data_IF_495879835641
#
_entry.id   IF_495879835641
#
_cell.length_a   1.000
_cell.length_b   1.000
_cell.length_c   1.000
_cell.angle_alpha   90.00
_cell.angle_beta   90.00
_cell.angle_gamma   90.00
#
_symmetry.space_group_name_H-M   'P 1'
#
loop_
_entity.id
_entity.type
_entity.pdbx_description
1 polymer ?
#
# COMPACT_ATOMS: atom_id res chain seq x y z
N UNK A 1 -22.67 -11.14 43.14
CA UNK A 1 -21.88 -12.20 42.06
C UNK A 1 -22.59 -12.57 40.90
N UNK A 2 -22.13 -11.41 40.09
CA UNK A 2 -22.07 -11.84 38.41
C UNK A 2 -21.89 -10.74 37.59
N UNK A 3 -20.48 -10.35 37.47
CA UNK A 3 -20.17 -9.69 36.19
C UNK A 3 -20.25 -10.48 34.18
N UNK A 4 -21.12 -9.93 34.07
CA UNK A 4 -20.95 -10.48 32.28
C UNK A 4 -19.75 -10.14 31.66
N UNK A 5 -19.25 -11.09 30.58
CA UNK A 5 -18.09 -10.57 30.01
C UNK A 5 -18.13 -9.77 28.90
N UNK A 6 -18.00 -8.67 28.71
CA UNK A 6 -17.85 -7.59 27.98
C UNK A 6 -17.23 -8.00 26.50
N UNK A 7 -17.83 -8.51 25.94
CA UNK A 7 -17.28 -9.33 24.49
C UNK A 7 -17.13 -8.49 23.31
N UNK A 8 -15.41 -7.97 23.55
CA UNK A 8 -14.54 -7.42 22.53
C UNK A 8 -14.63 -8.22 21.28
N UNK A 9 -15.24 -6.64 20.18
CA UNK A 9 -15.45 -7.46 19.18
C UNK A 9 -13.94 -7.31 18.53
N UNK A 10 -13.00 -8.01 18.39
CA UNK A 10 -12.19 -8.70 17.24
C UNK A 10 -12.55 -8.32 16.60
N UNK A 11 -12.16 -7.29 15.07
CA UNK A 11 -12.57 -7.46 13.66
C UNK A 11 -11.15 -8.29 13.53
N UNK A 12 -11.68 -9.29 12.82
CA UNK A 12 -10.89 -10.12 11.91
C UNK A 12 -10.82 -9.84 10.75
N UNK A 13 -9.66 -9.91 9.98
CA UNK A 13 -9.48 -10.39 9.00
C UNK A 13 -9.73 -11.32 8.13
N UNK A 14 -10.83 -11.46 7.15
CA UNK A 14 -11.71 -12.68 6.99
C UNK A 14 -10.57 -13.35 6.45
N UNK A 15 -10.69 -14.52 6.71
CA UNK A 15 -9.89 -15.81 5.88
C UNK A 15 -9.73 -16.18 4.46
N UNK A 16 -10.63 -15.46 3.66
CA UNK A 16 -10.78 -15.89 2.47
C UNK A 16 -10.75 -14.74 1.48
N UNK A 17 -9.26 -13.70 1.49
CA UNK A 17 -9.32 -12.85 0.44
C UNK A 17 -8.19 -13.75 -0.47
N UNK A 18 -8.58 -13.94 -1.98
CA UNK A 18 -8.48 -14.42 -2.74
C UNK A 18 -7.41 -13.50 -3.53
N UNK A 19 -5.88 -14.59 -3.58
CA UNK A 19 -5.34 -13.53 -4.31
C UNK A 19 -5.59 -12.82 -5.41
N UNK A 20 -4.68 -11.74 -5.67
CA UNK A 20 -4.72 -10.99 -7.09
C UNK A 20 -3.92 -10.66 -7.68
N UNK A 21 -3.98 -11.27 -9.06
CA UNK A 21 -2.56 -10.92 -9.95
C UNK A 21 -2.51 -9.28 -9.98
N UNK A 22 -1.41 -8.74 -10.47
CA UNK A 22 -0.94 -7.22 -10.78
C UNK A 22 -1.61 -7.16 -12.04
N UNK A 23 -1.50 -7.60 -13.12
CA UNK A 23 -2.46 -7.58 -14.68
C UNK A 23 -3.85 -7.35 -14.10
N UNK A 24 -4.43 -8.00 -13.08
CA UNK A 24 -5.95 -8.27 -12.94
C UNK A 24 -6.13 -6.88 -12.43
N UNK A 25 -5.99 -6.49 -11.46
CA UNK A 25 -6.11 -5.15 -10.77
C UNK A 25 -5.42 -4.02 -11.38
N UNK A 26 -4.64 -3.95 -12.83
CA UNK A 26 -4.39 -3.13 -13.48
C UNK A 26 -5.67 -2.59 -14.33
N UNK A 27 -6.26 -3.77 -14.53
CA UNK A 27 -7.64 -3.76 -15.88
C UNK A 27 -8.62 -2.68 -15.08
N UNK A 28 -8.33 -3.68 -13.72
CA UNK A 28 -9.44 -3.08 -12.54
C UNK A 28 -9.69 -1.90 -12.15
N UNK A 29 -8.24 -0.97 -12.49
CA UNK A 29 -7.80 0.33 -12.13
C UNK A 29 -8.45 1.01 -13.52
N UNK A 30 -7.82 0.45 -14.80
CA UNK A 30 -8.24 1.14 -15.93
C UNK A 30 -9.75 1.23 -16.43
N UNK A 31 -10.34 0.56 -15.57
CA UNK A 31 -11.71 0.60 -15.84
C UNK A 31 -12.38 1.44 -14.80
N UNK A 32 -11.81 1.73 -13.55
CA UNK A 32 -12.17 2.81 -12.75
C UNK A 32 -11.54 4.12 -12.81
N UNK A 33 -10.70 4.33 -13.52
CA UNK A 33 -10.01 5.23 -14.16
C UNK A 33 -11.19 6.09 -15.61
N UNK A 34 -11.62 5.10 -16.11
CA UNK A 34 -12.49 5.08 -17.04
C UNK A 34 -13.89 5.89 -16.57
N UNK A 35 -14.50 5.51 -15.83
CA UNK A 35 -15.75 5.99 -15.24
C UNK A 35 -15.37 7.38 -14.38
N UNK A 36 -14.28 7.26 -13.99
CA UNK A 36 -14.11 8.95 -13.57
C UNK A 36 -14.17 9.66 -14.46
N UNK A 37 -13.32 9.51 -15.08
CA UNK A 37 -12.71 10.48 -16.67
C UNK A 37 -14.28 10.57 -17.47
N UNK A 38 -15.62 9.62 -17.25
CA UNK A 38 -16.57 10.08 -17.98
C UNK A 38 -17.42 10.91 -17.29
N UNK A 39 -17.25 10.94 -15.91
CA UNK A 39 -17.78 12.01 -14.82
C UNK A 39 -17.18 13.19 -14.69
N UNK A 40 -15.95 13.49 -15.32
CA UNK A 40 -15.13 15.03 -15.18
C UNK A 40 -13.71 14.38 -14.37
N UNK A 41 -13.95 13.88 -13.59
CA UNK A 41 -13.56 14.10 -12.06
C UNK A 41 -11.81 13.31 -12.22
N UNK A 42 -11.17 13.72 -11.03
CA UNK A 42 -9.68 12.96 -11.00
C UNK A 42 -9.64 12.77 -10.02
N UNK A 43 -8.82 11.88 -9.21
CA UNK A 43 -8.62 11.23 -7.98
C UNK A 43 -7.28 10.90 -7.49
N UNK A 44 -6.79 11.78 -6.97
CA UNK A 44 -5.23 11.38 -6.48
C UNK A 44 -5.59 10.65 -5.11
N UNK A 45 -4.55 8.92 -4.71
CA UNK A 45 -4.94 8.05 -4.06
C UNK A 45 -3.27 7.92 -3.84
N UNK A 46 -3.04 7.42 -2.47
CA UNK A 46 -1.80 6.99 -2.54
C UNK A 46 -1.89 5.34 -1.83
N UNK A 47 -1.09 4.33 -1.77
CA UNK A 47 -1.44 3.32 -1.78
C UNK A 47 -0.33 2.25 -1.03
N UNK A 48 -0.66 1.40 -0.11
CA UNK A 48 0.32 0.26 0.68
C UNK A 48 -0.26 -0.87 1.19
N UNK A 49 0.93 -1.28 2.02
CA UNK A 49 0.67 -2.69 2.24
C UNK A 49 0.98 -3.53 1.06
N UNK A 50 0.28 -5.12 0.88
CA UNK A 50 0.76 -6.22 -0.01
C UNK A 50 0.70 -5.55 -1.31
N UNK A 51 0.11 -4.57 -1.88
CA UNK A 51 -0.09 -3.23 -2.99
C UNK A 51 1.42 -3.44 -3.20
N UNK A 52 2.09 -2.91 -2.48
CA UNK A 52 3.39 -2.34 -2.67
C UNK A 52 4.43 -3.45 -3.43
N UNK A 53 4.37 -4.49 -2.86
CA UNK A 53 5.31 -5.67 -3.34
C UNK A 53 5.01 -6.10 -4.60
N UNK A 54 3.87 -6.19 -4.71
CA UNK A 54 2.65 -6.74 -5.79
C UNK A 54 2.84 -5.48 -7.25
N UNK A 55 2.89 -4.70 -6.98
CA UNK A 55 2.94 -3.07 -7.64
C UNK A 55 3.72 -2.12 -8.34
N UNK A 56 4.73 -1.97 -6.79
CA UNK A 56 5.88 -1.04 -6.77
C UNK A 56 7.38 -2.50 -7.16
N UNK A 57 7.40 -3.15 -6.01
CA UNK A 57 8.88 -3.70 -5.82
C UNK A 57 8.86 -5.10 -6.73
N UNK A 58 8.04 -5.00 -7.48
CA UNK A 58 7.56 -6.39 -8.34
C UNK A 58 8.46 -7.66 -7.85
N UNK A 59 8.45 -7.75 -6.23
CA UNK A 59 8.81 -9.34 -5.53
C UNK A 59 7.85 -10.18 -5.52
N UNK A 60 6.46 -9.86 -5.47
CA UNK A 60 5.64 -10.90 -5.91
C UNK A 60 5.08 -10.30 -6.91
N UNK A 61 4.12 -11.76 -7.59
CA UNK A 61 2.90 -11.88 -8.75
C UNK A 61 1.94 -11.38 -8.22
N UNK A 62 1.60 -11.42 -7.19
CA UNK A 62 0.16 -11.52 -6.93
C UNK A 62 0.39 -10.39 -5.19
N UNK A 63 -0.95 -9.82 -5.04
CA UNK A 63 -1.46 -9.06 -3.68
C UNK A 63 -2.84 -9.49 -2.90
N UNK A 64 -2.82 -9.23 -2.01
CA UNK A 64 -4.38 -8.98 -0.92
C UNK A 64 -5.29 -8.48 -1.66
N UNK A 65 -4.82 -7.14 -1.74
CA UNK A 65 -5.86 -5.81 -2.36
C UNK A 65 -5.14 -4.73 -1.91
N UNK A 66 -5.71 -2.89 -2.45
CA UNK A 66 -5.11 -1.80 -2.35
C UNK A 66 -5.75 -1.46 -1.29
N UNK A 67 -4.92 -0.76 -0.41
CA UNK A 67 -5.11 -0.40 1.18
C UNK A 67 -4.68 1.22 0.69
N UNK A 68 -5.74 2.50 0.65
CA UNK A 68 -5.34 3.23 -0.02
C UNK A 68 -5.71 4.06 1.04
N UNK A 69 -5.26 5.83 0.71
CA UNK A 69 -5.45 6.80 1.54
C UNK A 69 -5.45 8.15 0.54
N UNK A 70 -6.80 8.57 0.77
CA UNK A 70 -7.16 9.59 -0.16
C UNK A 70 -5.91 11.16 0.20
N UNK A 71 -5.66 11.64 -0.65
CA UNK A 71 -4.72 12.79 -0.99
C UNK A 71 -5.20 13.94 -0.37
N UNK A 72 -6.94 14.22 -1.37
CA UNK A 72 -7.35 15.15 -0.89
C UNK A 72 -8.96 14.26 -0.67
N UNK A 73 -9.83 15.38 0.93
CA UNK A 73 -11.18 14.35 1.12
C UNK A 73 -12.08 14.55 -0.57
N UNK A 74 -12.80 13.46 -0.87
CA UNK A 74 -13.33 13.20 -2.37
C UNK A 74 -14.73 13.85 -1.76
N UNK A 75 -14.89 14.48 -2.85
CA UNK A 75 -16.92 15.14 -2.83
C UNK A 75 -17.15 13.80 -2.62
N UNK A 76 -18.79 13.73 -2.28
CA UNK A 76 -19.60 12.69 -1.74
C UNK A 76 -20.03 12.07 -3.35
N UNK A 77 -19.92 12.71 -4.26
CA UNK A 77 -20.42 12.11 -5.55
C UNK A 77 -19.34 11.16 -6.19
N UNK A 78 -18.44 11.61 -5.73
CA UNK A 78 -16.50 11.22 -6.46
C UNK A 78 -16.72 9.92 -5.54
N UNK A 79 -17.10 10.23 -4.25
CA UNK A 79 -16.85 8.71 -3.80
C UNK A 79 -17.92 7.45 -4.22
N UNK A 80 -18.97 7.99 -4.42
CA UNK A 80 -20.45 7.30 -5.10
C UNK A 80 -19.61 7.03 -6.61
N UNK A 81 -19.03 7.76 -7.18
CA UNK A 81 -18.41 7.10 -8.50
C UNK A 81 -17.77 5.86 -8.30
N UNK A 82 -16.77 5.91 -7.59
CA UNK A 82 -15.27 5.76 -7.30
C UNK A 82 -16.11 4.23 -6.24
N UNK A 83 -16.64 4.00 -5.62
CA UNK A 83 -17.42 2.83 -5.04
C UNK A 83 -18.01 2.26 -6.08
N UNK A 84 -19.17 2.77 -6.68
CA UNK A 84 -19.49 1.45 -8.09
C UNK A 84 -18.81 1.49 -8.98
N UNK A 85 -18.09 2.29 -9.25
CA UNK A 85 -16.64 1.72 -10.23
C UNK A 85 -15.84 0.39 -9.58
N UNK A 86 -15.90 0.59 -8.62
CA UNK A 86 -14.50 -0.39 -7.99
C UNK A 86 -15.69 -1.91 -7.91
N UNK A 87 -16.41 -1.41 -7.50
CA UNK A 87 -17.73 -2.73 -7.01
C UNK A 87 -17.66 -3.34 -8.56
N UNK A 88 -18.01 -2.50 -9.81
CA UNK A 88 -18.02 -3.02 -10.96
C UNK A 88 -16.15 -4.08 -11.60
N UNK A 89 -15.81 -3.72 -11.37
CA UNK A 89 -14.73 -4.06 -11.43
C UNK A 89 -14.23 -5.35 -11.17
N UNK A 90 -14.59 -5.07 -9.65
CA UNK A 90 -14.44 -6.34 -8.78
C UNK A 90 -15.38 -7.87 -9.60
N UNK A 91 -16.47 -7.70 -10.55
CA UNK A 91 -17.26 -8.68 -10.60
C UNK A 91 -16.72 -8.66 -12.09
N UNK A 92 -16.23 -7.83 -12.94
CA UNK A 92 -15.57 -7.85 -14.72
C UNK A 92 -14.42 -8.45 -14.05
N UNK A 93 -13.42 -8.23 -12.99
CA UNK A 93 -12.16 -8.95 -13.46
C UNK A 93 -11.86 -9.93 -12.18
N UNK A 94 -13.30 -10.31 -11.70
CA UNK A 94 -12.88 -11.53 -10.86
C UNK A 94 -12.40 -10.98 -10.10
N UNK A 95 -11.83 -9.96 -9.12
CA UNK A 95 -11.13 -9.57 -8.11
C UNK A 95 -11.38 -10.09 -6.20
N UNK A 96 -11.23 -10.24 -5.45
CA UNK A 96 -11.34 -10.29 -3.99
C UNK A 96 -12.68 -8.65 -3.74
N UNK A 97 -13.31 -9.10 -3.22
CA UNK A 97 -14.46 -8.94 -2.98
C UNK A 97 -13.98 -7.10 -1.51
N UNK A 98 -13.03 -7.18 -1.42
CA UNK A 98 -12.12 -6.01 -0.29
C UNK A 98 -10.60 -5.93 -1.46
N UNK A 99 -10.94 -6.09 -2.57
CA UNK A 99 -9.59 -5.60 -3.42
C UNK A 99 -9.19 -4.02 -3.68
N UNK A 100 -10.31 -3.44 -3.02
CA UNK A 100 -9.83 -1.84 -2.64
C UNK A 100 -10.44 -1.72 -1.58
N UNK A 101 -9.66 -1.15 -0.05
CA UNK A 101 -10.34 -0.74 1.08
C UNK A 101 -9.35 0.49 1.65
N UNK A 102 -9.91 1.15 3.04
CA UNK A 102 -9.37 2.43 2.96
C UNK A 102 -8.61 2.10 4.96
N UNK A 103 -8.25 0.51 4.86
CA UNK A 103 -7.84 0.00 6.23
C UNK A 103 -6.55 0.89 6.68
N UNK A 104 -5.92 1.23 5.65
CA UNK A 104 -4.48 1.85 5.80
C UNK A 104 -4.76 3.17 6.63
N UNK A 105 -5.89 3.94 5.97
CA UNK A 105 -5.90 5.47 6.57
C UNK A 105 -6.68 5.67 7.85
N UNK A 106 -7.29 4.51 8.40
CA UNK A 106 -7.73 3.99 9.81
C UNK A 106 -6.58 3.51 10.23
N UNK A 107 -5.63 3.21 9.87
CA UNK A 107 -4.76 2.45 11.19
C UNK A 107 -3.55 3.33 10.95
N UNK A 108 -3.62 4.74 10.52
CA UNK A 108 -2.47 6.12 10.94
C UNK A 108 -3.55 6.87 11.25
N UNK A 109 -3.01 7.25 12.42
CA UNK A 109 -2.88 8.48 13.37
C UNK A 109 -3.15 10.04 12.69
N UNK A 110 -4.54 10.39 12.96
CA UNK A 110 -4.12 11.57 12.09
C UNK A 110 -3.62 12.79 12.42
N UNK A 111 -2.98 12.54 13.74
CA UNK A 111 -1.62 13.67 13.92
C UNK A 111 -0.54 13.75 12.93
N UNK A 112 -0.10 12.24 12.15
CA UNK A 112 0.75 12.20 11.02
C UNK A 112 0.73 11.81 9.67
N UNK A 113 -0.67 11.84 9.81
CA UNK A 113 -0.93 11.23 8.71
C UNK A 113 -1.37 12.37 7.52
N UNK A 114 -1.15 13.45 7.52
CA UNK A 114 -0.67 14.82 6.65
C UNK A 114 0.78 14.70 6.20
N UNK A 115 1.87 14.50 7.41
CA UNK A 115 3.00 13.94 7.20
C UNK A 115 2.94 13.24 6.18
N UNK A 116 2.59 11.50 6.67
CA UNK A 116 2.55 10.40 5.52
C UNK A 116 1.89 10.64 4.04
N UNK A 117 0.90 11.26 4.00
CA UNK A 117 0.44 11.70 2.58
C UNK A 117 1.56 12.85 2.13
N UNK A 118 2.17 13.87 2.53
CA UNK A 118 2.93 15.26 2.02
C UNK A 118 4.74 14.35 1.54
N UNK A 119 5.15 13.59 2.71
CA UNK A 119 6.21 12.52 1.95
C UNK A 119 6.12 11.46 0.86
N UNK A 120 4.47 11.32 0.67
CA UNK A 120 4.52 10.18 -0.24
C UNK A 120 4.36 10.89 -1.60
N UNK A 121 3.99 12.17 -1.77
CA UNK A 121 3.90 13.21 -2.68
C UNK A 121 4.92 13.49 -3.29
N UNK A 122 5.78 13.52 -2.18
CA UNK A 122 7.39 14.06 -2.32
C UNK A 122 8.17 13.44 -2.58
N UNK A 123 7.89 11.62 -2.68
CA UNK A 123 8.34 10.72 -2.97
C UNK A 123 7.97 10.80 -4.33
N UNK A 124 6.38 10.80 -4.97
CA UNK A 124 6.19 11.14 -6.38
C UNK A 124 6.52 9.44 -7.08
N UNK A 125 6.18 8.51 -6.13
CA UNK A 125 6.44 7.05 -7.06
C UNK A 125 4.91 6.42 -7.68
N UNK A 126 4.80 6.66 -8.84
CA UNK A 126 3.91 6.52 -9.28
C UNK A 126 3.31 4.78 -9.70
N UNK A 127 2.33 4.38 -9.33
CA UNK A 127 2.02 2.48 -9.37
C UNK A 127 0.97 3.02 -10.42
N UNK A 128 0.14 3.83 -10.37
CA UNK A 128 -0.56 3.94 -11.58
C UNK A 128 -1.31 5.30 -11.69
N UNK A 129 -1.21 5.32 -13.22
CA UNK A 129 -1.22 6.41 -13.68
C UNK A 129 -2.28 7.07 -15.10
N UNK A 130 -3.75 7.55 -14.92
CA UNK A 130 -4.28 7.49 -16.45
C UNK A 130 -5.60 9.27 -16.07
N UNK A 131 -6.04 9.73 -17.08
CA UNK A 131 -6.55 10.25 -16.84
C UNK A 131 -7.74 10.57 -16.02
N UNK A 132 -8.22 9.99 -15.18
CA UNK A 132 -9.71 10.30 -14.38
C UNK A 132 -8.88 9.60 -12.96
N UNK A 133 -7.29 8.55 -12.60
CA UNK A 133 -7.03 8.56 -11.11
C UNK A 133 -5.26 8.21 -11.43
N UNK A 134 -5.06 8.47 -10.32
CA UNK A 134 -3.34 8.95 -10.35
C UNK A 134 -3.32 8.11 -8.67
N UNK A 135 -2.37 6.71 -8.97
CA UNK A 135 -1.88 6.36 -7.71
C UNK A 135 -0.40 6.86 -7.33
N UNK A 136 -0.07 6.72 -6.56
CA UNK A 136 1.09 7.07 -5.57
C UNK A 136 1.41 5.69 -4.39
N UNK A 137 2.59 5.60 -4.18
CA UNK A 137 3.07 4.46 -3.17
C UNK A 137 3.29 5.38 -1.95
N UNK A 138 2.78 5.00 -0.93
CA UNK A 138 3.25 5.39 0.11
C UNK A 138 4.82 5.52 0.37
N UNK A 139 4.80 6.55 1.43
CA UNK A 139 6.37 7.06 1.78
C UNK A 139 6.46 5.26 2.20
N UNK A 140 7.96 5.08 1.23
CA UNK A 140 8.99 3.38 1.85
C UNK A 140 9.12 3.66 2.79
N UNK A 141 9.78 4.83 3.71
CA UNK A 141 10.17 4.79 5.28
C UNK A 141 8.93 4.21 6.40
N UNK A 142 7.96 5.39 6.09
CA UNK A 142 6.59 5.12 6.79
C UNK A 142 6.06 3.95 6.30
N UNK A 143 5.90 3.11 5.36
CA UNK A 143 6.12 1.62 5.39
C UNK A 143 7.14 0.80 5.41
N UNK A 144 8.00 0.94 6.19
CA UNK A 144 8.89 0.04 5.93
C UNK A 144 8.50 0.17 7.91
N UNK A 145 8.14 1.16 8.44
CA UNK A 145 8.24 1.19 10.14
C UNK A 145 6.99 0.84 10.19
N UNK A 146 5.92 1.16 9.48
CA UNK A 146 4.50 0.57 10.49
C UNK A 146 4.78 -0.78 10.07
N UNK A 147 5.09 -1.34 9.06
CA UNK A 147 5.52 -2.93 9.15
C UNK A 147 6.28 -3.63 9.98
N UNK A 148 7.57 -3.03 10.25
CA UNK A 148 8.55 -3.33 11.38
C UNK A 148 7.79 -3.44 12.86
N UNK A 149 6.84 -1.95 13.23
CA UNK A 149 5.94 -1.93 14.68
C UNK A 149 5.21 -3.07 14.67
N UNK A 150 4.27 -3.22 13.76
CA UNK A 150 3.43 -3.91 13.86
C UNK A 150 4.14 -5.71 13.98
N UNK A 151 5.12 -5.77 13.08
CA UNK A 151 5.89 -6.98 13.47
C UNK A 151 6.54 -7.44 14.79
N UNK A 152 6.84 -6.14 15.20
CA UNK A 152 7.57 -5.95 17.25
C UNK A 152 6.38 -6.26 18.06
N UNK A 153 4.85 -6.20 17.54
CA UNK A 153 3.91 -6.36 18.50
C UNK A 153 3.09 -8.18 18.03
N UNK A 154 4.22 -8.61 17.42
CA UNK A 154 3.65 -10.06 16.89
C UNK A 154 2.53 -9.96 16.06
N UNK A 155 2.05 -9.06 15.48
CA UNK A 155 0.86 -9.70 14.38
C UNK A 155 1.28 -10.01 13.16
N UNK A 156 0.42 -11.09 12.67
CA UNK A 156 -0.07 -11.78 11.78
C UNK A 156 0.27 -11.56 10.36
N UNK A 157 -0.16 -10.45 9.94
CA UNK A 157 -0.58 -9.36 8.66
C UNK A 157 1.26 -8.87 8.57
N UNK A 158 2.03 -8.91 9.09
CA UNK A 158 3.31 -8.35 9.19
C UNK A 158 4.22 -9.46 8.83
N UNK A 159 4.93 -9.72 7.83
CA UNK A 159 5.86 -10.45 7.45
C UNK A 159 6.93 -9.59 7.37
N UNK A 160 8.09 -10.87 7.95
CA UNK A 160 9.69 -10.37 7.92
C UNK A 160 9.89 -10.06 6.29
N UNK A 161 9.68 -11.03 5.22
CA UNK A 161 9.52 -11.04 4.01
C UNK A 161 9.44 -9.62 3.45
N UNK A 162 8.09 -9.37 3.56
CA UNK A 162 7.84 -7.52 3.70
C UNK A 162 8.28 -6.37 3.89
N UNK A 163 9.40 -6.33 4.86
CA UNK A 163 9.94 -5.64 5.64
C UNK A 163 11.45 -5.61 4.62
N UNK A 164 11.86 -6.94 4.41
CA UNK A 164 13.00 -6.79 3.33
C UNK A 164 12.78 -6.46 1.96
N UNK A 165 11.60 -6.69 1.61
CA UNK A 165 11.15 -6.02 0.26
C UNK A 165 11.41 -4.73 0.04
N UNK A 166 10.86 -3.71 0.96
CA UNK A 166 10.67 -2.77 1.59
C UNK A 166 11.88 -1.51 1.39
N UNK A 167 13.04 -2.68 2.16
CA UNK A 167 13.98 -2.20 2.69
C UNK A 167 15.17 -2.40 1.23
N UNK A 168 14.69 -3.67 0.42
CA UNK A 168 15.67 -3.46 -0.67
C UNK A 168 15.38 -2.29 -1.91
N UNK A 169 14.13 -1.28 -1.44
CA UNK A 169 13.33 -0.49 -2.62
C UNK A 169 14.31 0.73 -2.05
N UNK A 170 14.49 0.87 -0.21
CA UNK A 170 15.25 1.85 -0.26
C UNK A 170 16.42 2.41 -0.80
N UNK A 171 17.29 0.51 -0.43
CA UNK A 171 18.35 1.02 -0.72
C UNK A 171 19.11 1.10 -2.07
N UNK A 172 17.69 0.64 -3.00
CA UNK A 172 18.08 1.07 -4.22
C UNK A 172 17.86 2.78 -4.28
N UNK A 173 17.07 2.85 -3.83
CA UNK A 173 16.48 4.80 -3.66
C UNK A 173 17.65 5.32 -3.62
N UNK A 174 18.29 4.86 -2.59
CA UNK A 174 19.68 4.99 -1.93
C UNK A 174 20.66 4.91 -2.50
N UNK A 175 20.90 4.71 -3.62
CA UNK A 175 21.79 4.11 -5.16
C UNK A 175 22.84 2.81 -4.30
N UNK A 176 22.62 2.02 -3.33
CA UNK A 176 23.14 1.28 -3.08
C UNK A 176 23.51 1.58 -1.38
N UNK A 177 23.17 2.47 -0.71
CA UNK A 177 23.80 2.77 0.36
C UNK A 177 23.11 2.37 1.21
N UNK A 178 23.17 1.52 2.47
CA UNK A 178 22.34 1.05 3.36
C UNK A 178 22.24 2.21 4.00
N UNK A 179 20.56 1.76 4.94
CA UNK A 179 19.95 2.88 5.76
C UNK A 179 20.54 2.79 6.91
N UNK A 180 20.96 4.06 7.30
CA UNK A 180 21.38 4.40 8.73
C UNK A 180 20.07 4.09 9.66
N UNK A 181 20.82 3.21 10.96
CA UNK A 181 19.90 3.79 12.21
C UNK A 181 19.03 4.96 12.46
N UNK A 182 20.22 5.96 12.48
CA UNK A 182 20.07 7.64 12.79
C UNK A 182 18.68 7.65 11.82
N UNK A 183 18.58 7.50 10.79
CA UNK A 183 17.70 7.82 9.64
C UNK A 183 16.35 7.36 9.67
N UNK A 184 16.21 5.82 10.14
CA UNK A 184 14.84 4.94 10.26
C UNK A 184 14.35 5.88 11.97
N UNK A 185 15.09 5.81 12.71
CA UNK A 185 14.55 6.87 13.83
C UNK A 185 13.73 7.93 14.03
N UNK A 186 14.92 9.01 13.17
CA UNK A 186 14.65 10.21 12.85
C UNK A 186 13.18 10.34 11.66
N UNK A 187 13.21 9.83 10.55
CA UNK A 187 11.76 9.45 9.98
C UNK A 187 10.37 9.20 10.39
N UNK A 188 9.63 10.08 10.78
CA UNK A 188 8.46 9.27 11.50
C UNK A 188 8.65 9.29 12.82
N UNK A 189 9.18 9.99 13.45
CA UNK A 189 9.08 9.99 15.36
C UNK A 189 8.40 9.41 15.87
N UNK A 190 7.23 9.53 15.76
CA UNK A 190 6.18 8.87 16.55
C UNK A 190 6.12 7.57 16.40
N UNK A 191 6.88 7.14 15.47
CA UNK A 191 6.71 5.45 15.40
C UNK A 191 8.32 5.12 15.68
N UNK A 192 8.57 3.70 16.89
CA UNK A 192 9.99 3.76 17.14
C UNK A 192 10.20 2.35 17.19
N UNK A 193 11.32 1.93 16.94
CA UNK A 193 11.14 0.44 16.04
C UNK A 193 12.59 -0.13 16.86
N UNK A 194 12.31 -0.83 18.09
CA UNK A 194 13.41 -1.58 18.91
C UNK A 194 14.79 -2.52 17.92
N UNK A 195 15.85 -2.00 18.56
CA UNK A 195 17.14 -2.63 17.62
C UNK A 195 17.09 -3.54 17.13
N UNK A 196 16.30 -4.72 18.41
CA UNK A 196 16.81 -6.02 18.22
C UNK A 196 15.79 -6.71 16.38
N UNK A 197 14.86 -6.05 16.71
CA UNK A 197 13.97 -5.96 15.23
C UNK A 197 14.53 -5.33 13.84
N UNK A 198 15.33 -4.17 14.09
CA UNK A 198 16.34 -3.74 13.01
C UNK A 198 17.51 -5.03 12.72
N UNK A 199 18.24 -5.24 14.01
CA UNK A 199 19.01 -6.70 13.81
C UNK A 199 18.17 -7.46 13.05
N UNK A 200 17.16 -8.53 13.41
CA UNK A 200 16.81 -9.59 12.81
C UNK A 200 16.39 -8.89 11.40
N UNK A 201 16.03 -7.56 10.51
CA UNK A 201 15.66 -7.22 9.38
C UNK A 201 17.03 -7.12 8.55
N UNK A 202 18.14 -6.67 9.34
CA UNK A 202 19.24 -6.85 8.44
C UNK A 202 19.95 -8.07 8.04
N UNK A 203 19.84 -8.95 9.15
CA UNK A 203 20.33 -10.06 9.02
C UNK A 203 19.70 -11.43 7.44
N UNK A 204 18.47 -11.07 8.17
CA UNK A 204 17.70 -11.87 6.88
C UNK A 204 18.09 -10.66 5.19
N UNK A 205 18.15 -9.65 5.35
CA UNK A 205 18.41 -8.96 4.37
C UNK A 205 19.92 -9.04 3.84
N UNK A 206 20.81 -9.50 4.89
CA UNK A 206 22.29 -10.00 4.34
C UNK A 206 22.27 -11.61 4.35
N UNK A 207 21.08 -12.19 5.03
CA UNK A 207 21.37 -13.71 4.61
C UNK A 207 20.62 -13.98 2.58
N UNK A 208 19.66 -12.86 2.16
CA UNK A 208 19.32 -12.78 0.64
C UNK A 208 19.73 -12.32 0.03
N UNK A 209 20.63 -11.09 0.32
CA UNK A 209 21.37 -10.15 -0.88
C UNK A 209 22.97 -10.29 -0.57
N UNK A 210 23.34 -10.89 0.35
CA UNK A 210 25.04 -11.21 0.44
C UNK A 210 25.47 -9.90 1.21
N UNK A 211 24.62 -8.37 1.35
CA UNK A 211 24.98 -7.04 1.42
C UNK A 211 24.32 -6.57 2.74
N UNK A 212 24.75 -5.81 3.42
CA UNK A 212 24.03 -5.14 4.77
C UNK A 212 23.04 -3.90 3.95
N UNK A 213 21.72 -3.86 4.57
CA UNK A 213 20.79 -3.17 4.33
C UNK A 213 20.52 -1.99 5.48
N UNK A 214 21.14 -2.43 6.75
CA UNK A 214 21.20 -1.34 7.56
C UNK A 214 22.55 -0.85 8.19
N UNK A 215 22.69 0.41 9.01
CA UNK A 215 23.91 0.33 9.73
C UNK A 215 23.80 1.21 10.58
N UNK A 216 24.67 0.93 11.57
CA UNK A 216 24.74 2.15 12.79
C UNK A 216 23.25 1.36 13.71
N UNK A 217 23.15 -0.03 14.07
CA UNK A 217 22.77 -0.53 14.90
C UNK A 217 23.94 -1.55 15.48
N UNK A 218 24.31 -1.07 16.56
CA UNK A 218 24.87 -2.13 17.20
C UNK A 218 26.54 -2.20 16.80
N UNK A 219 26.89 -1.10 15.73
CA UNK A 219 28.28 -0.80 14.84
C UNK A 219 28.99 -0.98 15.98
N UNK A 220 28.79 -0.55 17.21
CA UNK A 220 30.02 -0.98 18.34
C UNK A 220 30.35 -2.02 18.86
N UNK A 221 30.12 -3.15 18.67
CA UNK A 221 30.53 -4.54 19.04
C UNK A 221 30.89 -5.28 17.91
N UNK A 222 30.28 -5.22 16.25
CA UNK A 222 30.58 -5.51 15.16
C UNK A 222 31.16 -5.05 14.31
N UNK A 223 32.30 -4.20 15.21
CA UNK A 223 33.22 -3.05 14.39
C UNK A 223 32.78 -2.35 13.34
N UNK A 224 33.64 -1.11 13.06
CA UNK A 224 32.69 0.23 12.01
C UNK A 224 33.06 -0.81 10.49
N UNK A 225 32.47 -0.96 10.04
CA UNK A 225 32.16 -1.27 8.56
C UNK A 225 31.45 -0.21 8.47
N UNK A 226 32.31 0.77 7.70
CA UNK A 226 31.65 1.91 7.22
C UNK A 226 31.77 1.87 5.57
N UNK A 227 31.58 0.86 5.23
CA UNK A 227 31.55 0.39 3.80
C UNK A 227 30.62 0.28 3.17
N UNK A 228 29.59 1.15 3.35
CA UNK A 228 28.74 1.11 1.81
C UNK A 228 29.02 0.51 0.70
N UNK A 229 27.71 0.22 0.27
CA UNK A 229 28.30 -0.64 -0.96
C UNK A 229 28.69 0.24 -2.15
N UNK A 230 29.53 -0.23 -3.16
CA UNK A 230 29.63 0.41 -4.63
C UNK A 230 28.73 -0.39 -5.67
N UNK A 231 28.15 0.56 -6.04
CA UNK A 231 27.29 0.38 -7.30
C UNK A 231 26.74 -0.91 -7.97
N UNK A 232 26.67 -2.19 -7.65
CA UNK A 232 26.40 -3.62 -7.82
C UNK A 232 25.90 -4.08 -9.22
N UNK A 233 25.96 -5.14 -10.24
CA UNK A 233 25.20 -5.52 -10.97
C UNK A 233 24.42 -5.83 -10.76
N UNK A 234 23.58 -6.31 -9.09
CA UNK A 234 22.77 -7.12 -8.67
C UNK A 234 21.16 -6.12 -8.77
N UNK A 235 21.68 -4.80 -8.64
CA UNK A 235 20.86 -3.31 -8.29
C UNK A 235 21.08 -2.81 -9.52
N UNK A 236 21.52 -3.15 -10.63
CA UNK A 236 21.45 -3.00 -12.24
C UNK A 236 20.80 -4.05 -12.89
N UNK A 237 20.67 -4.78 -12.45
CA UNK A 237 19.64 -5.96 -12.91
C UNK A 237 18.14 -6.06 -12.39
N UNK A 238 18.37 -5.66 -11.26
CA UNK A 238 17.23 -4.77 -10.12
C UNK A 238 16.55 -3.76 -10.61
N UNK A 239 17.15 -2.84 -11.09
CA UNK A 239 17.07 -1.40 -11.86
C UNK A 239 16.44 -2.07 -13.25
N UNK A 240 16.85 -2.70 -13.85
CA UNK A 240 16.40 -3.12 -15.45
C UNK A 240 14.52 -4.03 -15.42
N UNK A 241 14.78 -4.97 -14.11
CA UNK A 241 13.36 -5.66 -13.96
C UNK A 241 12.12 -4.63 -13.65
N UNK A 242 12.69 -3.26 -12.92
CA UNK A 242 11.48 -2.41 -12.75
C UNK A 242 11.26 -1.26 -13.84
N UNK A 243 12.36 -1.27 -14.76
CA UNK A 243 12.13 -0.13 -16.11
C UNK A 243 11.61 -1.30 -16.97
N UNK A 244 11.89 -2.08 -17.46
CA UNK A 244 11.78 -3.28 -18.38
C UNK A 244 9.87 -3.09 -18.04
N UNK A 245 9.69 -3.15 -17.19
CA UNK A 245 8.00 -3.41 -16.73
C UNK A 245 7.36 -2.29 -17.09
N UNK A 246 7.74 -1.06 -16.71
CA UNK A 246 7.28 0.20 -16.91
C UNK A 246 7.24 0.47 -17.94
N UNK A 247 7.53 -0.12 -19.41
CA UNK A 247 7.60 0.19 -20.92
C UNK A 247 6.30 -0.93 -20.98
N UNK A 248 6.02 -1.69 -20.55
CA UNK A 248 5.09 -2.58 -20.93
C UNK A 248 3.66 -1.99 -20.94
N UNK A 249 3.67 -0.64 -19.36
CA UNK A 249 2.11 -0.45 -19.03
C UNK A 249 1.56 0.70 -20.40
N UNK A 250 3.11 1.12 -20.94
CA UNK A 250 3.06 2.42 -21.80
C UNK A 250 2.85 2.03 -23.34
N UNK A 251 2.08 0.78 -23.69
CA UNK A 251 1.84 0.39 -25.10
C UNK A 251 0.26 1.48 -25.89
N UNK A 252 0.73 2.00 -26.58
CA UNK A 252 -0.40 2.67 -27.21
C UNK A 252 -0.94 1.99 -28.57
N UNK A 253 -1.07 0.61 -27.83
CA UNK A 253 -2.24 0.07 -28.69
C UNK A 253 -3.11 0.69 -29.34
N UNK A 254 -3.30 1.24 -29.81
CA UNK A 254 -4.29 1.39 -31.40
C UNK A 254 -5.05 0.30 -32.01
N UNK A 255 -6.23 -0.04 -32.06
CA UNK A 255 -6.61 -1.43 -32.17
C UNK A 255 -7.87 -1.18 -31.23
N UNK A 256 -8.72 -0.72 -31.78
CA UNK A 256 -10.40 -0.23 -32.14
C UNK A 256 -11.15 -1.15 -32.49
N UNK A 257 -11.15 -2.11 -31.49
CA UNK A 257 -11.90 -3.43 -32.21
C UNK A 257 -13.60 -3.02 -31.23
N UNK A 258 -14.26 -2.40 -31.82
CA UNK A 258 -16.05 -2.23 -31.49
C UNK A 258 -16.44 -3.67 -30.05
N UNK A 259 -16.37 -3.24 -29.02
CA UNK A 259 -17.36 -3.51 -28.08
C UNK A 259 -18.40 -2.63 -28.43
N UNK A 260 -19.26 -2.98 -29.21
CA UNK A 260 -20.67 -2.41 -29.29
C UNK A 260 -21.29 -2.21 -28.71
N UNK A 261 -21.84 -0.89 -27.88
CA UNK A 261 -22.85 -0.19 -27.44
C UNK A 261 -24.46 -1.76 -27.37
N UNK A 262 -23.95 -2.91 -26.24
CA UNK A 262 -25.57 -3.12 -25.82
C UNK A 262 -25.73 -2.48 -24.94
N UNK A 263 -26.97 -1.98 -25.05
CA UNK A 263 -27.91 -1.54 -23.87
C UNK A 263 -27.96 -2.69 -22.65
N UNK A 264 -26.88 -2.05 -21.32
CA UNK A 264 -27.21 -3.19 -20.15
C UNK A 264 -28.54 -3.04 -19.78
N UNK A 265 -28.57 -4.67 -19.68
CA UNK A 265 -29.36 -5.41 -19.31
C UNK A 265 -30.15 -4.67 -17.54
N UNK A 266 -31.29 -3.96 -17.34
CA UNK A 266 -32.43 -3.94 -16.45
C UNK A 266 -31.72 -4.71 -15.24
N UNK A 267 -31.09 -3.99 -14.15
CA UNK A 267 -30.71 -4.79 -12.80
C UNK A 267 -32.18 -5.05 -12.02
N UNK A 268 -32.48 -6.23 -11.47
CA UNK A 268 -33.45 -6.04 -10.26
C UNK A 268 -32.93 -5.24 -9.16
N UNK A 269 -33.88 -4.50 -8.54
CA UNK A 269 -33.53 -3.26 -7.48
C UNK A 269 -33.96 -4.27 -6.35
N UNK A 270 -33.14 -4.53 -5.72
CA UNK A 270 -32.49 -4.60 -4.17
C UNK A 270 -31.15 -4.55 -3.27
N UNK A 271 -31.10 -4.07 -2.64
CA UNK A 271 -30.66 -3.76 -0.93
C UNK A 271 -29.15 -2.93 -1.08
N UNK A 272 -29.16 -1.52 -0.86
CA UNK A 272 -28.68 0.21 -0.93
C UNK A 272 -27.53 -0.57 0.29
N UNK A 273 -27.71 -1.35 0.82
CA UNK A 273 -27.19 -1.21 2.44
C UNK A 273 -25.78 -1.93 2.98
N UNK A 274 -25.10 -2.32 1.88
CA UNK A 274 -24.11 -3.17 2.07
C UNK A 274 -22.88 -2.53 1.61
N UNK A 275 -23.19 -1.75 0.45
CA UNK A 275 -22.13 -0.98 -0.22
C UNK A 275 -21.60 0.53 0.49
N UNK A 276 -22.35 1.22 1.56
CA UNK A 276 -22.07 2.21 2.38
C UNK A 276 -21.03 1.85 3.36
N UNK A 277 -21.11 0.31 4.22
CA UNK A 277 -20.35 -0.28 5.46
C UNK A 277 -18.81 -0.11 5.20
N UNK A 278 -18.66 -0.20 3.61
CA UNK A 278 -17.06 -0.44 3.00
C UNK A 278 -16.61 1.43 3.52
N UNK A 279 -17.08 2.02 3.69
CA UNK A 279 -16.73 3.41 3.64
C UNK A 279 -16.89 4.03 5.13
N UNK A 280 -17.92 3.59 5.57
CA UNK A 280 -18.81 4.39 6.66
C UNK A 280 -18.67 3.54 8.10
N UNK A 281 -17.09 3.49 8.63
CA UNK A 281 -17.15 3.18 10.30
C UNK A 281 -16.80 4.55 11.06
N UNK A 282 -17.41 4.44 11.62
CA UNK A 282 -17.32 6.09 12.88
C UNK A 282 -16.45 6.62 13.72
N UNK A 283 -15.67 7.83 13.12
CA UNK A 283 -14.61 7.93 14.32
C UNK A 283 -16.18 8.27 15.58
N UNK A 284 -15.20 7.68 16.65
CA UNK A 284 -15.69 8.04 18.28
C UNK A 284 -15.07 9.62 18.64
N UNK A 285 -15.89 10.53 18.61
CA UNK A 285 -16.19 11.97 18.94
C UNK A 285 -16.66 11.41 20.34
N UNK A 286 -15.18 11.50 21.57
CA UNK A 286 -15.54 11.31 23.03
C UNK A 286 -16.02 12.80 23.52
N UNK A 287 -17.12 12.93 23.64
CA UNK A 287 -17.72 14.40 24.10
C UNK A 287 -18.44 13.53 25.13
N UNK A 288 -17.82 13.63 26.61
CA UNK A 288 -18.77 13.78 27.72
C UNK A 288 -17.90 14.58 28.64
N UNK A 289 -18.69 16.26 28.64
CA UNK A 289 -18.97 16.66 29.97
C UNK A 289 -20.46 16.29 30.14
N UNK A 290 -20.28 16.16 32.01
CA UNK A 290 -21.26 16.77 32.57
C UNK A 290 -21.60 16.24 33.52
N UNK A 291 -21.01 16.94 34.83
CA UNK A 291 -21.82 16.71 36.46
C UNK A 291 -21.20 15.54 37.10
#
# INVERSE_FOLDING_TARGET
MGQKPSTSSISYPLPFDKEMDASSILRGLEYVSRDLRRKREHVHLIVGGSSLSCLVYKSKTTCLGLNLIFVNPPSAKTLTTLTRSVARAQKLFNLSQNWVNTTLEASIPAEIRDNVIYQSLLQNDIVFSSEGLTLLALDHCFALKSTLDRLSRGSWDASLDSSVEILRRLVYISRGRPMTRGYIAHSHKTIQIPDNVLLRLNAEYEAQYGQRGIVGVNDDYLGWRREGLTWSAELEEYGQELAFSLSRSSTPDSQSSYLEDKPLPELPLRNRDTIQAIFDSPVQRGGEGFF
#
